data_IF_152442423187
#
_entry.id   IF_152442423187
#
_cell.length_a   1.000
_cell.length_b   1.000
_cell.length_c   1.000
_cell.angle_alpha   90.00
_cell.angle_beta   90.00
_cell.angle_gamma   90.00
#
_symmetry.space_group_name_H-M   'P 1'
#
loop_
_entity.id
_entity.type
_entity.pdbx_description
1 polymer ?
#
# COMPACT_ATOMS: atom_id res chain seq x y z
N UNK A 1 -7.66 49.28 -28.32
CA UNK A 1 -7.33 48.03 -27.32
C UNK A 1 -7.01 46.50 -27.73
N UNK A 2 -6.19 46.16 -27.15
CA UNK A 2 -5.30 45.02 -28.23
C UNK A 2 -6.48 44.35 -27.85
N UNK A 3 -6.25 43.56 -29.70
CA UNK A 3 -7.69 42.18 -29.59
C UNK A 3 -6.66 40.91 -29.02
N UNK A 4 -5.43 40.70 -28.69
CA UNK A 4 -4.90 39.92 -27.93
C UNK A 4 -4.89 39.95 -26.31
N UNK A 5 -5.23 41.40 -25.33
CA UNK A 5 -6.01 41.24 -24.56
C UNK A 5 -7.33 41.00 -24.55
N UNK A 6 -8.19 41.13 -24.98
CA UNK A 6 -9.75 40.49 -25.20
C UNK A 6 -9.83 38.99 -25.40
N UNK A 7 -8.79 38.83 -26.35
CA UNK A 7 -8.62 37.50 -26.58
C UNK A 7 -8.50 36.02 -25.09
N UNK A 8 -7.22 36.71 -24.52
CA UNK A 8 -6.61 36.86 -23.46
C UNK A 8 -8.03 36.27 -22.19
N UNK A 9 -8.86 37.61 -22.09
CA UNK A 9 -9.91 37.60 -21.47
C UNK A 9 -10.87 36.70 -21.54
N UNK A 10 -11.14 36.10 -23.02
CA UNK A 10 -12.44 35.45 -23.37
C UNK A 10 -12.25 33.87 -23.06
N UNK A 11 -10.53 33.45 -23.00
CA UNK A 11 -10.22 31.88 -22.64
C UNK A 11 -10.60 31.90 -21.09
N UNK A 12 -9.66 33.08 -20.50
CA UNK A 12 -10.30 32.78 -18.77
C UNK A 12 -11.28 32.93 -18.76
N UNK A 13 -12.53 33.13 -18.92
CA UNK A 13 -13.76 33.10 -18.67
C UNK A 13 -14.33 32.19 -19.25
N UNK A 14 -13.89 31.39 -20.15
CA UNK A 14 -14.76 30.32 -20.68
C UNK A 14 -13.89 29.50 -19.87
N UNK A 15 -13.08 29.49 -19.36
CA UNK A 15 -12.39 28.38 -18.59
C UNK A 15 -12.70 28.77 -16.83
N UNK A 16 -12.72 29.62 -16.64
CA UNK A 16 -13.65 29.59 -15.36
C UNK A 16 -14.69 29.16 -15.45
N UNK A 17 -15.72 29.20 -16.43
CA UNK A 17 -17.36 28.98 -16.53
C UNK A 17 -17.28 27.42 -16.69
N UNK A 18 -16.41 26.74 -18.03
CA UNK A 18 -15.84 25.73 -17.47
C UNK A 18 -15.68 24.45 -16.20
N UNK A 19 -15.43 25.24 -15.42
CA UNK A 19 -14.33 25.22 -14.28
C UNK A 19 -15.19 25.07 -12.95
N UNK A 20 -16.36 26.01 -13.47
CA UNK A 20 -17.41 26.53 -12.03
C UNK A 20 -17.59 25.45 -11.24
N UNK A 21 -18.45 24.11 -11.71
CA UNK A 21 -19.19 23.12 -10.70
C UNK A 21 -17.67 22.54 -10.00
N UNK A 22 -16.80 22.22 -10.59
CA UNK A 22 -15.41 21.70 -9.76
C UNK A 22 -14.79 22.77 -8.98
N UNK A 23 -15.13 24.28 -8.26
CA UNK A 23 -14.64 25.37 -7.87
C UNK A 23 -13.72 24.54 -6.77
N UNK A 24 -15.03 24.02 -5.81
CA UNK A 24 -14.79 23.60 -4.66
C UNK A 24 -13.72 22.25 -4.84
N UNK A 25 -13.36 21.89 -5.84
CA UNK A 25 -12.01 20.95 -5.55
C UNK A 25 -10.83 21.74 -5.76
N UNK A 26 -11.38 22.63 -6.79
CA UNK A 26 -9.90 23.02 -7.40
C UNK A 26 -9.17 23.88 -5.94
N UNK A 27 -10.30 24.79 -4.78
CA UNK A 27 -9.67 24.89 -4.28
C UNK A 27 -8.98 24.12 -3.27
N UNK A 28 -9.80 23.33 -2.74
CA UNK A 28 -9.45 22.33 -2.14
C UNK A 28 -7.92 21.46 -2.29
N UNK A 29 -7.85 21.44 -4.04
CA UNK A 29 -6.35 20.77 -4.64
C UNK A 29 -5.34 22.28 -4.71
N UNK A 30 -5.65 23.26 -5.29
CA UNK A 30 -4.54 24.45 -4.27
C UNK A 30 -4.12 24.88 -3.56
N UNK A 31 -5.21 24.60 -1.94
CA UNK A 31 -5.12 24.70 -0.53
C UNK A 31 -3.84 23.71 0.14
N UNK A 32 -4.37 22.26 -0.91
CA UNK A 32 -3.07 21.38 -0.55
C UNK A 32 -2.01 21.59 -0.74
N UNK A 33 -2.16 21.83 -2.45
CA UNK A 33 -0.62 22.14 -2.75
C UNK A 33 0.42 23.18 -2.41
N UNK A 34 -0.85 24.73 -2.20
CA UNK A 34 0.07 25.56 -1.34
C UNK A 34 0.68 25.29 0.36
N UNK A 35 -0.21 23.81 0.81
CA UNK A 35 0.60 23.73 2.04
C UNK A 35 1.82 22.58 1.91
N UNK A 36 1.67 22.24 0.78
CA UNK A 36 2.94 21.15 0.45
C UNK A 36 3.86 22.05 0.12
N UNK A 37 3.43 23.28 -0.55
CA UNK A 37 4.66 24.11 -1.61
C UNK A 37 5.24 24.71 -0.13
N UNK A 38 4.53 25.38 0.95
CA UNK A 38 4.70 25.70 2.13
C UNK A 38 5.96 25.04 3.24
N UNK A 39 5.51 23.80 3.03
CA UNK A 39 6.58 22.79 3.51
C UNK A 39 8.05 22.53 3.25
N UNK A 40 7.81 22.51 1.58
CA UNK A 40 8.97 22.20 0.98
C UNK A 40 9.52 23.91 0.41
N UNK A 41 10.47 24.31 1.28
CA UNK A 41 11.37 25.45 1.22
C UNK A 41 12.40 25.16 -0.08
N UNK A 42 12.03 24.70 -1.29
CA UNK A 42 12.97 24.48 -2.41
C UNK A 42 12.10 25.65 -3.97
N UNK A 43 12.69 27.05 -4.18
CA UNK A 43 12.16 27.85 -4.81
C UNK A 43 12.17 27.36 -6.44
N UNK A 44 12.76 26.38 -7.00
CA UNK A 44 12.89 26.12 -8.42
C UNK A 44 11.46 25.40 -9.08
N UNK A 45 10.69 24.32 -7.99
CA UNK A 45 10.07 23.08 -8.13
C UNK A 45 8.83 24.27 -8.51
N UNK A 46 8.59 25.77 -8.26
CA UNK A 46 7.30 26.40 -7.68
C UNK A 46 7.03 27.03 -8.89
N UNK A 47 8.04 27.60 -9.65
CA UNK A 47 7.73 28.17 -10.80
C UNK A 47 7.33 27.14 -12.18
N UNK A 48 8.05 26.17 -11.77
CA UNK A 48 7.71 24.87 -12.98
C UNK A 48 6.15 24.35 -13.31
N UNK A 49 5.32 24.15 -11.74
CA UNK A 49 4.58 23.72 -11.87
C UNK A 49 3.25 24.94 -12.18
N UNK A 50 3.62 26.04 -11.91
CA UNK A 50 2.12 27.34 -12.24
C UNK A 50 2.51 27.28 -13.70
N UNK A 51 3.94 27.32 -14.04
CA UNK A 51 3.91 27.67 -15.99
C UNK A 51 3.42 26.32 -16.73
N UNK A 52 3.45 24.92 -15.86
CA UNK A 52 2.45 23.53 -16.70
C UNK A 52 1.05 24.04 -16.46
N UNK A 53 0.77 24.54 -15.23
CA UNK A 53 -0.75 24.94 -15.04
C UNK A 53 -1.47 26.00 -16.17
N UNK A 54 -0.56 27.10 -16.28
CA UNK A 54 -0.88 28.33 -17.37
C UNK A 54 -0.66 27.57 -18.87
N UNK A 55 0.24 26.83 -19.39
CA UNK A 55 0.32 25.92 -20.29
C UNK A 55 -0.69 25.31 -20.77
N UNK A 56 -1.29 24.10 -19.98
CA UNK A 56 -2.54 23.78 -19.91
C UNK A 56 -3.57 24.57 -20.08
N UNK A 57 -3.79 25.44 -19.65
CA UNK A 57 -5.30 26.21 -19.75
C UNK A 57 -4.46 26.77 -21.04
N UNK A 58 -3.98 27.20 -21.73
CA UNK A 58 -3.56 27.38 -23.13
C UNK A 58 -3.99 26.72 -24.60
N UNK A 59 -3.91 25.64 -24.21
CA UNK A 59 -4.01 24.71 -24.78
C UNK A 59 -2.69 24.15 -25.69
N UNK A 60 -1.52 24.35 -25.08
CA UNK A 60 -0.58 24.03 -25.68
C UNK A 60 -0.80 22.18 -24.86
N UNK A 61 0.00 21.39 -26.77
CA UNK A 61 0.23 20.26 -26.20
C UNK A 61 1.66 20.36 -24.93
N UNK A 62 1.76 19.76 -23.76
CA UNK A 62 2.90 19.57 -23.68
C UNK A 62 3.68 18.23 -24.03
N UNK A 63 4.81 18.71 -23.72
CA UNK A 63 5.91 17.37 -24.18
C UNK A 63 5.56 16.24 -23.35
N UNK A 64 5.20 15.45 -23.94
CA UNK A 64 5.13 13.98 -23.07
C UNK A 64 5.68 13.76 -22.28
N UNK A 65 5.02 14.23 -21.14
CA UNK A 65 5.95 13.78 -19.58
C UNK A 65 7.44 12.35 -20.45
N UNK A 66 8.04 12.66 -19.61
CA UNK A 66 9.40 11.50 -19.63
C UNK A 66 8.86 10.27 -19.18
N UNK A 67 8.35 9.05 -19.56
CA UNK A 67 8.03 7.89 -19.49
C UNK A 67 9.12 7.80 -17.91
N UNK A 68 8.19 7.84 -16.55
CA UNK A 68 9.18 8.47 -15.18
C UNK A 68 9.31 6.50 -15.56
N UNK A 69 10.68 6.55 -14.75
CA UNK A 69 11.60 5.12 -14.83
C UNK A 69 10.47 4.39 -13.80
N UNK A 70 10.05 3.30 -14.74
CA UNK A 70 9.58 2.63 -13.79
C UNK A 70 10.01 2.29 -12.41
N UNK A 71 9.54 2.50 -11.17
CA UNK A 71 10.18 2.29 -9.85
C UNK A 71 10.08 0.89 -10.19
N UNK A 72 11.00 -0.14 -10.13
CA UNK A 72 11.20 -1.44 -10.18
C UNK A 72 10.46 -2.14 -8.90
N UNK A 73 9.64 -2.82 -8.51
CA UNK A 73 9.03 -3.35 -7.73
C UNK A 73 10.12 -3.43 -6.74
N UNK A 74 10.05 -3.56 -5.12
CA UNK A 74 10.93 -4.17 -4.57
C UNK A 74 11.00 -5.77 -4.36
N UNK A 75 12.12 -5.55 -4.43
CA UNK A 75 12.80 -7.63 -4.52
C UNK A 75 12.48 -8.25 -3.35
N UNK A 76 11.19 -8.74 -2.78
CA UNK A 76 10.95 -9.59 -1.27
C UNK A 76 11.80 -10.99 -1.88
N UNK A 77 12.91 -11.15 -0.82
CA UNK A 77 13.60 -12.21 -0.92
C UNK A 77 12.84 -13.12 0.23
N UNK A 78 12.06 -14.30 -0.47
CA UNK A 78 11.38 -14.86 0.32
C UNK A 78 12.02 -16.04 0.79
N UNK A 79 12.13 -16.90 1.88
CA UNK A 79 12.72 -18.45 1.72
C UNK A 79 11.35 -19.15 0.88
N UNK A 80 11.33 -20.32 0.79
CA UNK A 80 11.15 -21.45 0.02
C UNK A 80 10.37 -22.39 1.43
N UNK A 81 9.28 -22.65 1.71
CA UNK A 81 8.40 -23.04 2.87
C UNK A 81 8.57 -24.96 2.65
N UNK A 82 8.53 -25.44 3.84
CA UNK A 82 8.25 -26.99 3.76
C UNK A 82 6.89 -27.21 2.44
N UNK A 83 7.16 -28.36 1.94
CA UNK A 83 5.81 -28.69 1.20
C UNK A 83 4.64 -28.80 1.53
N UNK A 84 4.31 -29.02 3.17
CA UNK A 84 3.52 -29.10 4.04
C UNK A 84 3.08 -27.58 3.78
N UNK A 85 3.69 -26.60 4.37
CA UNK A 85 3.29 -25.36 4.68
C UNK A 85 3.22 -24.56 3.60
N UNK A 86 3.79 -25.21 2.43
CA UNK A 86 3.37 -24.57 1.04
C UNK A 86 1.60 -24.98 0.41
N UNK A 87 0.94 -26.18 1.06
CA UNK A 87 0.08 -26.88 1.08
C UNK A 87 -1.19 -26.25 1.61
N UNK A 88 -1.17 -25.63 3.24
CA UNK A 88 -1.72 -25.04 3.93
C UNK A 88 -1.80 -23.82 3.37
N UNK A 89 -0.20 -22.76 2.86
CA UNK A 89 -1.23 -21.89 1.83
C UNK A 89 -1.68 -21.39 0.37
N UNK A 90 -1.82 -22.68 -0.15
CA UNK A 90 -2.35 -22.88 -1.34
C UNK A 90 -3.29 -21.44 -1.08
N UNK A 91 -5.02 -21.76 -0.32
CA UNK A 91 -5.76 -20.38 -0.65
C UNK A 91 -5.36 -19.34 -0.95
N UNK A 92 -4.36 -19.17 0.24
CA UNK A 92 -3.61 -17.37 -0.38
C UNK A 92 -3.04 -17.53 -1.57
N UNK A 93 -2.22 -18.11 -2.30
CA UNK A 93 -1.77 -17.72 -3.29
C UNK A 93 -2.99 -17.85 -4.28
N UNK A 94 -4.30 -18.49 -4.27
CA UNK A 94 -5.49 -18.77 -5.27
C UNK A 94 -5.88 -17.55 -5.26
N UNK A 95 -6.41 -16.81 -3.25
CA UNK A 95 -6.95 -15.54 -3.40
C UNK A 95 -6.09 -14.02 -4.13
N UNK A 96 -4.70 -14.25 -4.09
CA UNK A 96 -4.03 -13.57 -4.78
C UNK A 96 -3.42 -13.71 -6.24
N UNK A 97 -4.34 -14.34 -6.79
CA UNK A 97 -4.12 -14.83 -8.58
C UNK A 97 -4.72 -13.54 -9.26
N UNK A 98 -5.34 -12.45 -9.05
CA UNK A 98 -5.78 -11.57 -9.51
C UNK A 98 -5.16 -9.82 -9.20
N UNK A 99 -4.29 -10.23 -8.09
CA UNK A 99 -3.57 -8.75 -7.96
C UNK A 99 -2.01 -8.90 -8.51
N UNK A 100 -1.69 -7.30 -8.44
CA UNK A 100 -1.01 -6.98 -9.58
C UNK A 100 0.78 -7.41 -8.57
N UNK A 101 1.83 -7.11 -9.40
CA UNK A 101 3.37 -7.16 -8.58
C UNK A 101 3.41 -6.69 -7.36
N UNK A 102 3.24 -5.37 -7.71
CA UNK A 102 3.26 -4.38 -6.48
C UNK A 102 2.21 -4.73 -5.49
N UNK A 103 1.48 -4.80 -5.65
CA UNK A 103 0.37 -5.43 -4.33
C UNK A 103 1.07 -6.81 -4.07
N UNK A 104 1.66 -7.87 -4.29
CA UNK A 104 2.31 -9.11 -3.89
C UNK A 104 3.18 -8.99 -3.55
N UNK A 105 4.12 -8.02 -3.66
CA UNK A 105 5.54 -7.61 -3.26
C UNK A 105 4.69 -6.40 -1.58
N UNK A 106 4.38 -5.71 -1.72
CA UNK A 106 3.33 -5.44 -0.29
C UNK A 106 2.94 -6.12 0.83
N UNK A 107 2.22 -7.37 0.35
CA UNK A 107 1.61 -8.32 0.79
C UNK A 107 2.97 -9.61 1.53
N UNK A 108 3.45 -9.90 0.66
CA UNK A 108 5.25 -10.31 1.31
C UNK A 108 5.93 -9.49 2.06
N UNK A 109 6.02 -8.08 2.02
CA UNK A 109 7.22 -7.54 2.74
C UNK A 109 6.33 -7.32 4.10
N UNK A 110 4.92 -7.48 3.92
CA UNK A 110 4.26 -6.85 5.69
C UNK A 110 4.55 -8.33 6.26
N UNK A 111 4.08 -9.51 5.83
CA UNK A 111 4.57 -10.57 6.65
C UNK A 111 5.62 -11.40 6.58
N UNK A 112 6.49 -10.81 6.06
CA UNK A 112 8.25 -11.45 6.16
C UNK A 112 8.33 -10.11 7.83
N UNK A 113 7.83 -8.68 7.77
CA UNK A 113 8.06 -7.90 8.76
C UNK A 113 7.48 -8.38 10.52
N UNK A 114 6.03 -9.10 9.81
CA UNK A 114 5.19 -9.97 11.04
C UNK A 114 6.22 -11.23 11.83
N UNK A 115 6.71 -11.65 10.72
CA UNK A 115 7.45 -12.37 11.30
C UNK A 115 8.73 -12.66 12.15
N UNK A 116 9.55 -11.20 11.85
CA UNK A 116 10.70 -10.49 12.19
C UNK A 116 10.33 -9.86 13.30
N UNK A 117 9.50 -9.37 13.27
CA UNK A 117 8.69 -9.22 15.07
C UNK A 117 8.73 -9.71 15.83
N UNK A 118 8.01 -10.91 15.25
CA UNK A 118 7.44 -12.25 16.03
C UNK A 118 8.87 -12.89 16.73
N UNK A 119 9.75 -13.08 15.57
CA UNK A 119 10.85 -13.71 16.15
C UNK A 119 12.09 -13.03 16.93
N UNK A 120 11.89 -11.81 17.08
CA UNK A 120 12.70 -10.56 17.66
C UNK A 120 12.88 -11.17 19.67
N UNK A 121 14.37 -11.28 19.73
CA UNK A 121 14.34 -11.46 20.97
C UNK A 121 13.38 -11.29 22.28
N UNK A 122 13.02 -11.32 22.75
CA UNK A 122 12.15 -11.23 24.33
C UNK A 122 13.08 -9.85 25.24
N UNK A 123 12.76 -8.57 25.39
CA UNK A 123 13.16 -7.82 26.27
C UNK A 123 12.80 -7.79 27.50
N UNK A 124 12.83 -6.77 28.50
CA UNK A 124 12.79 -7.07 30.11
C UNK A 124 11.47 -7.17 29.95
N UNK A 125 10.25 -6.82 29.33
CA UNK A 125 8.87 -6.98 28.93
C UNK A 125 8.66 -8.30 27.84
N UNK A 126 7.87 -9.21 27.79
CA UNK A 126 7.51 -9.96 26.58
C UNK A 126 6.04 -9.18 26.21
N UNK A 127 6.77 -8.76 24.39
CA UNK A 127 5.98 -8.08 23.48
C UNK A 127 4.15 -8.99 23.36
N UNK A 128 4.33 -10.33 23.36
CA UNK A 128 3.60 -11.28 22.84
C UNK A 128 3.75 -12.31 24.42
N UNK A 129 2.35 -12.14 25.51
CA UNK A 129 2.27 -12.61 26.40
C UNK A 129 1.32 -14.14 26.33
N UNK A 130 0.73 -14.23 25.13
CA UNK A 130 -0.28 -15.47 25.41
C UNK A 130 -0.75 -15.40 23.84
N UNK A 131 -1.58 -16.34 23.38
CA UNK A 131 -1.68 -17.04 21.56
C UNK A 131 -2.87 -16.16 21.59
N UNK A 132 -3.58 -14.94 22.20
CA UNK A 132 -4.39 -14.25 22.00
C UNK A 132 -4.04 -12.65 21.37
N UNK A 133 -2.60 -12.63 21.97
CA UNK A 133 -1.95 -10.97 21.80
C UNK A 133 -1.06 -11.59 20.40
N UNK A 134 -0.64 -12.55 19.95
CA UNK A 134 -0.52 -13.27 18.70
C UNK A 134 -1.68 -13.15 17.97
N UNK A 135 -3.05 -13.75 18.25
CA UNK A 135 -3.73 -13.66 17.16
C UNK A 135 -4.40 -11.92 17.10
N UNK A 136 -4.24 -11.43 17.97
CA UNK A 136 -4.79 -10.15 17.75
C UNK A 136 -3.35 -9.26 16.79
N UNK A 137 -2.39 -9.48 16.47
CA UNK A 137 -1.45 -9.29 16.11
C UNK A 137 -1.56 -9.60 14.70
N UNK A 138 -2.10 -10.66 14.40
CA UNK A 138 -2.13 -11.59 13.12
C UNK A 138 -3.30 -10.05 12.55
N UNK A 139 -4.64 -10.32 13.26
CA UNK A 139 -5.15 -8.94 12.62
C UNK A 139 -4.86 -8.19 12.51
N UNK A 140 -4.47 -7.02 13.08
CA UNK A 140 -3.39 -6.10 13.18
C UNK A 140 -2.89 -6.11 11.82
N UNK A 141 -1.93 -7.68 11.51
CA UNK A 141 -1.24 -7.26 10.29
C UNK A 141 -1.66 -7.32 8.87
N UNK A 142 -3.05 -8.28 9.14
CA UNK A 142 -4.00 -8.34 8.19
C UNK A 142 -4.55 -6.68 7.45
N UNK A 143 -4.97 -6.18 8.66
CA UNK A 143 -5.47 -4.77 8.61
C UNK A 143 -4.19 -3.55 7.72
N UNK A 144 -3.06 -3.44 8.40
CA UNK A 144 -1.94 -3.47 7.91
C UNK A 144 -1.86 -3.18 6.31
N UNK A 145 -1.69 -4.70 5.91
CA UNK A 145 -1.47 -5.29 4.42
C UNK A 145 -2.88 -4.62 3.42
N UNK A 146 -3.96 -5.00 4.24
CA UNK A 146 -5.15 -4.38 3.47
C UNK A 146 -5.10 -2.80 2.93
N UNK A 147 -4.98 -1.31 3.99
CA UNK A 147 -4.21 -0.24 3.61
C UNK A 147 -3.36 -0.31 3.00
N UNK A 148 -2.36 -0.64 3.13
CA UNK A 148 -1.28 -0.73 1.90
C UNK A 148 -1.01 -1.28 0.98
N UNK A 149 -1.96 -2.04 0.43
CA UNK A 149 -2.33 -2.62 -0.85
C UNK A 149 -2.94 -1.23 -1.61
N UNK A 150 -2.71 -0.26 -1.96
CA UNK A 150 -3.51 1.05 -2.87
C UNK A 150 -4.53 1.13 -2.43
N UNK A 151 -5.29 1.17 -1.10
CA UNK A 151 -6.43 1.15 -0.78
C UNK A 151 -7.32 0.49 -0.80
N UNK A 152 -7.05 -0.69 -0.96
CA UNK A 152 -8.47 -1.92 -1.47
C UNK A 152 -8.91 -2.09 0.22
N UNK A 153 -10.27 -1.97 -0.04
CA UNK A 153 -10.83 -2.43 1.11
C UNK A 153 -10.95 -4.19 1.31
N UNK A 154 -11.46 -4.57 2.62
CA UNK A 154 -11.42 -5.55 3.00
C UNK A 154 -12.35 -6.24 2.54
N UNK A 155 -12.13 -7.28 1.36
CA UNK A 155 -13.60 -7.97 1.05
C UNK A 155 -13.06 -8.08 -1.03
N UNK A 156 -12.52 -7.56 -1.16
CA UNK A 156 -12.48 -7.08 -2.81
C UNK A 156 -10.88 -8.55 -3.33
N UNK A 157 -10.36 -9.15 -2.57
CA UNK A 157 -10.25 -10.69 -2.69
C UNK A 157 -10.47 -11.42 -1.85
N UNK A 158 -11.87 -11.93 -2.34
CA UNK A 158 -12.41 -13.05 -1.85
C UNK A 158 -12.06 -14.40 -1.57
N UNK A 159 -12.09 -14.60 0.21
CA UNK A 159 -11.41 -15.62 0.42
C UNK A 159 -10.02 -15.96 1.07
N UNK A 160 -9.42 -14.07 0.84
CA UNK A 160 -7.98 -14.19 1.38
C UNK A 160 -7.85 -14.01 2.76
N UNK A 161 -8.62 -13.74 3.88
CA UNK A 161 -8.99 -13.29 4.99
C UNK A 161 -9.32 -14.68 5.75
N UNK A 162 -9.90 -15.50 5.10
CA UNK A 162 -10.48 -16.74 5.57
C UNK A 162 -9.28 -17.58 5.36
N UNK A 163 -8.50 -17.59 4.43
CA UNK A 163 -6.93 -18.18 4.20
C UNK A 163 -6.23 -18.35 5.23
N UNK A 164 -5.93 -16.93 5.54
CA UNK A 164 -4.74 -16.49 6.16
C UNK A 164 -5.23 -16.86 7.57
N UNK A 165 -6.90 -17.01 8.20
CA UNK A 165 -6.52 -16.91 9.50
C UNK A 165 -6.95 -18.37 9.70
N UNK A 166 -7.44 -19.61 8.63
CA UNK A 166 -7.27 -21.00 8.84
C UNK A 166 -5.14 -21.34 8.93
N UNK A 167 -4.77 -20.72 8.16
CA UNK A 167 -3.51 -20.59 8.36
C UNK A 167 -2.56 -20.62 10.20
N UNK A 168 -3.04 -19.49 10.53
CA UNK A 168 -2.55 -18.91 11.49
C UNK A 168 -3.11 -19.54 12.82
N UNK A 169 -4.59 -19.87 12.39
CA UNK A 169 -5.01 -20.68 13.27
C UNK A 169 -4.96 -21.87 14.18
N UNK A 170 -4.27 -22.83 12.83
CA UNK A 170 -3.04 -23.99 12.66
C UNK A 170 -1.98 -23.65 13.77
N UNK A 171 -1.64 -22.54 13.35
CA UNK A 171 0.10 -22.18 13.92
C UNK A 171 -0.45 -21.82 15.43
N UNK A 172 -1.24 -21.38 15.79
CA UNK A 172 -1.44 -20.48 17.17
C UNK A 172 -2.30 -21.34 18.03
N UNK A 173 -2.88 -22.37 17.18
CA UNK A 173 -4.87 -22.39 18.00
C UNK A 173 -5.44 -21.34 18.42
N UNK A 174 -6.74 -21.91 18.60
CA UNK A 174 -7.79 -21.21 19.35
C UNK A 174 -7.74 -20.92 20.71
N UNK A 175 -6.99 -21.91 21.48
CA UNK A 175 -7.03 -21.83 23.17
C UNK A 175 -5.92 -20.51 23.34
N UNK A 176 -6.57 -20.29 24.67
CA UNK A 176 -5.34 -19.72 25.41
C UNK A 176 -4.26 -20.03 25.92
N UNK A 177 -3.01 -20.15 25.51
CA UNK A 177 -2.09 -20.47 26.09
C UNK A 177 -0.82 -19.59 26.18
N UNK A 178 0.29 -19.58 27.23
CA UNK A 178 1.40 -18.33 27.03
C UNK A 178 2.35 -18.89 25.83
N UNK A 179 3.10 -17.30 25.39
CA UNK A 179 3.88 -17.74 24.12
C UNK A 179 4.72 -18.39 24.52
N UNK A 180 4.95 -20.10 24.07
CA UNK A 180 6.21 -20.89 23.99
C UNK A 180 7.06 -20.54 23.20
N UNK A 181 8.51 -20.63 22.39
CA UNK A 181 9.31 -20.22 22.26
C UNK A 181 8.66 -20.96 20.70
N UNK A 182 8.17 -22.60 21.14
CA UNK A 182 7.78 -23.33 19.66
C UNK A 182 6.08 -22.71 18.96
N UNK A 183 5.35 -22.52 19.63
CA UNK A 183 4.39 -21.58 18.90
C UNK A 183 5.14 -20.09 18.41
N UNK A 184 6.29 -19.80 18.93
CA UNK A 184 6.41 -18.10 18.15
C UNK A 184 7.73 -19.00 17.00
N UNK A 185 7.78 -20.08 17.11
CA UNK A 185 8.58 -20.58 15.90
C UNK A 185 7.63 -21.28 14.79
N UNK A 186 6.16 -21.46 14.78
CA UNK A 186 5.03 -21.94 14.11
C UNK A 186 4.60 -20.66 13.90
N UNK A 187 4.34 -19.76 14.12
CA UNK A 187 3.67 -18.57 13.77
C UNK A 187 4.36 -17.77 13.19
N UNK A 188 6.01 -18.20 13.03
CA UNK A 188 7.04 -16.97 12.32
C UNK A 188 7.31 -18.01 10.88
N UNK A 189 7.23 -19.72 10.74
CA UNK A 189 6.94 -19.79 9.79
C UNK A 189 5.77 -20.34 8.96
N UNK A 190 4.97 -19.95 9.83
CA UNK A 190 3.63 -19.53 9.05
C UNK A 190 3.39 -18.45 8.25
N UNK A 191 4.06 -17.25 9.09
CA UNK A 191 4.16 -15.30 8.21
C UNK A 191 4.73 -15.86 7.12
N UNK A 192 6.33 -16.64 7.21
CA UNK A 192 7.10 -17.02 5.89
C UNK A 192 6.51 -17.21 5.08
N UNK A 193 5.63 -18.54 5.18
CA UNK A 193 4.83 -18.98 3.92
C UNK A 193 3.34 -18.30 3.29
N UNK A 194 3.25 -17.59 4.04
CA UNK A 194 1.80 -16.21 3.53
C UNK A 194 2.50 -15.53 3.29
N UNK A 195 3.77 -15.14 3.52
CA UNK A 195 4.67 -13.60 2.46
C UNK A 195 4.82 -14.42 1.02
N UNK A 196 5.78 -16.02 1.08
CA UNK A 196 5.90 -16.82 -0.58
C UNK A 196 4.51 -16.92 -1.23
N UNK A 197 3.38 -17.16 -0.36
CA UNK A 197 2.07 -17.10 -1.39
C UNK A 197 2.01 -15.86 -2.02
N UNK A 198 2.13 -14.78 -1.22
CA UNK A 198 2.59 -13.99 -1.52
C UNK A 198 3.05 -13.23 -3.32
N UNK A 199 4.24 -14.04 -3.32
CA UNK A 199 4.70 -13.28 -4.61
C UNK A 199 4.67 -13.94 -5.83
N UNK A 200 3.53 -15.32 -5.46
CA UNK A 200 2.66 -15.87 -6.73
C UNK A 200 3.67 -17.21 -6.80
N UNK A 201 4.64 -18.17 -5.73
CA UNK A 201 5.68 -19.26 -5.77
C UNK A 201 4.15 -20.59 -5.03
N UNK A 202 3.35 -19.73 -4.91
CA UNK A 202 2.22 -21.22 -4.51
C UNK A 202 0.84 -21.57 -5.50
#
# INVERSE_FOLDING_TARGET
MNDSLLRACCVIAAAALAASPYWAEIRAAAERAAKAVRANGGGVMRWGAVALLLAVASGVQLPRLPKMPSVSAPTVNVETPSVEMQTKVAGIARALAGANPAERAIWASVWEKAAVVVAAPEGKEPVFTDSRSLRGFTVLSLDIAWRRLGGIQPGTMPGLREAVEAVMSEAVGLDVKPVDPEMKRRYVEACRAIAWAGIGRG
#
